data_IF_739218730702
#
_entry.id   IF_739218730702
#
_cell.length_a   1.000
_cell.length_b   1.000
_cell.length_c   1.000
_cell.angle_alpha   90.00
_cell.angle_beta   90.00
_cell.angle_gamma   90.00
#
_symmetry.space_group_name_H-M   'P 1'
#
loop_
_entity.id
_entity.type
_entity.pdbx_description
1 polymer ?
#
# COMPACT_ATOMS: atom_id res chain seq x y z
N UNK A 1 -11.85 -10.80 -14.51
CA UNK A 1 -10.74 -10.02 -13.73
C UNK A 1 -10.33 -9.06 -14.99
N UNK A 2 -10.16 -9.97 -15.93
CA UNK A 2 -8.55 -9.10 -16.91
C UNK A 2 -9.70 -7.73 -17.56
N UNK A 3 -10.90 -7.76 -17.28
CA UNK A 3 -11.70 -6.72 -17.68
C UNK A 3 -11.77 -5.12 -16.96
N UNK A 4 -10.74 -5.27 -15.97
CA UNK A 4 -11.09 -4.38 -14.71
C UNK A 4 -9.55 -3.85 -14.99
N UNK A 5 -8.55 -4.31 -15.35
CA UNK A 5 -7.27 -4.04 -15.64
C UNK A 5 -7.00 -2.98 -16.78
N UNK A 6 -7.81 -2.76 -17.34
CA UNK A 6 -7.58 -1.94 -18.15
C UNK A 6 -8.59 -0.64 -18.23
N UNK A 7 -9.25 -0.28 -17.54
CA UNK A 7 -10.12 0.73 -16.81
C UNK A 7 -8.92 1.78 -17.04
N UNK A 8 -9.63 3.25 -16.97
CA UNK A 8 -8.14 4.52 -16.95
C UNK A 8 -7.73 4.82 -15.81
N UNK A 9 -8.99 4.19 -14.64
CA UNK A 9 -9.13 4.68 -13.31
C UNK A 9 -8.10 3.76 -12.77
N UNK A 10 -7.88 2.58 -13.18
CA UNK A 10 -7.14 1.41 -12.63
C UNK A 10 -5.74 1.65 -12.68
N UNK A 11 -5.81 1.81 -14.03
CA UNK A 11 -4.36 2.24 -14.92
C UNK A 11 -3.64 3.47 -13.96
N UNK A 12 -4.75 4.33 -14.15
CA UNK A 12 -4.27 6.00 -12.98
C UNK A 12 -3.60 5.55 -11.87
N UNK A 13 -4.68 5.17 -10.82
CA UNK A 13 -4.80 4.79 -9.99
C UNK A 13 -2.89 3.49 -9.46
N UNK A 14 -3.34 2.75 -10.05
CA UNK A 14 -1.91 2.10 -10.11
C UNK A 14 -0.65 2.28 -10.39
N UNK A 15 -0.29 3.63 -11.56
CA UNK A 15 0.63 4.81 -11.90
C UNK A 15 1.14 5.43 -10.30
N UNK A 16 0.13 6.20 -9.81
CA UNK A 16 0.28 7.03 -8.60
C UNK A 16 0.57 5.91 -7.29
N UNK A 17 0.06 4.95 -7.30
CA UNK A 17 0.64 4.41 -6.09
C UNK A 17 2.03 3.34 -6.16
N UNK A 18 2.13 2.89 -7.62
CA UNK A 18 3.60 2.71 -7.61
C UNK A 18 4.86 3.89 -7.91
N UNK A 19 4.61 5.38 -8.24
CA UNK A 19 5.36 5.71 -8.38
C UNK A 19 6.19 6.29 -6.49
N UNK A 20 5.32 5.78 -5.43
CA UNK A 20 5.65 6.22 -4.26
C UNK A 20 5.25 7.69 -3.98
N UNK A 21 4.00 8.84 -4.83
CA UNK A 21 3.82 10.03 -4.52
C UNK A 21 2.48 9.77 -3.90
N UNK A 22 1.89 8.66 -3.54
CA UNK A 22 0.34 8.58 -3.75
C UNK A 22 -0.29 9.64 -2.53
N UNK A 23 0.23 10.12 -1.57
CA UNK A 23 -0.77 11.26 -0.84
C UNK A 23 -0.55 12.13 -1.21
N UNK A 24 1.20 12.86 -2.22
CA UNK A 24 1.16 14.08 -2.83
C UNK A 24 0.14 14.27 -4.12
N UNK A 25 0.34 13.13 -4.77
CA UNK A 25 -1.00 13.31 -6.03
C UNK A 25 -2.39 13.01 -5.52
N UNK A 26 -2.95 12.31 -4.51
CA UNK A 26 -4.08 12.19 -3.75
C UNK A 26 -4.47 13.70 -3.43
N UNK A 27 -3.53 14.49 -2.99
CA UNK A 27 -3.58 16.03 -2.12
C UNK A 27 -3.82 16.92 -3.10
N UNK A 28 -3.52 16.63 -4.04
CA UNK A 28 -3.86 17.57 -5.52
C UNK A 28 -5.21 17.32 -5.74
N UNK A 29 -6.03 16.40 -5.99
CA UNK A 29 -6.64 15.67 -6.73
C UNK A 29 -8.00 15.86 -5.39
N UNK A 30 -7.78 15.66 -4.55
CA UNK A 30 -8.59 16.38 -3.51
C UNK A 30 -8.68 17.95 -3.36
N UNK A 31 -7.92 18.92 -3.56
CA UNK A 31 -7.68 20.23 -4.13
C UNK A 31 -8.51 20.64 -5.09
N UNK A 32 -8.37 20.30 -6.36
CA UNK A 32 -8.42 20.32 -7.89
C UNK A 32 -10.17 20.04 -7.86
N UNK A 33 -10.51 19.09 -6.72
CA UNK A 33 -12.06 18.71 -6.88
C UNK A 33 -12.86 19.16 -5.34
N UNK A 34 -12.35 20.13 -4.97
CA UNK A 34 -12.94 21.80 -4.29
C UNK A 34 -13.04 20.98 -2.36
N UNK A 35 -11.88 19.88 -2.36
CA UNK A 35 -11.75 19.70 -0.72
C UNK A 35 -11.04 21.20 -0.28
N UNK A 36 -11.41 21.60 0.55
CA UNK A 36 -10.34 22.73 0.81
C UNK A 36 -9.32 21.61 1.79
N UNK A 37 -7.79 22.13 1.88
CA UNK A 37 -6.98 21.44 3.03
C UNK A 37 -6.47 22.71 3.22
N UNK A 38 -6.75 23.32 4.66
CA UNK A 38 -5.93 24.50 5.67
C UNK A 38 -5.13 23.87 6.30
N UNK A 39 -3.91 23.53 5.69
CA UNK A 39 -2.98 22.88 6.83
C UNK A 39 -1.65 23.28 6.40
N UNK A 40 -0.18 24.12 6.80
CA UNK A 40 0.83 23.94 6.39
C UNK A 40 1.30 23.16 5.57
N UNK A 41 2.02 23.04 4.79
CA UNK A 41 2.76 22.31 3.57
C UNK A 41 3.74 21.15 4.33
N UNK A 42 4.67 21.62 5.40
CA UNK A 42 4.92 20.47 6.04
C UNK A 42 3.95 19.31 6.57
N UNK A 43 2.82 19.76 6.79
CA UNK A 43 2.06 18.77 7.91
C UNK A 43 0.95 17.75 6.22
N UNK A 44 0.77 18.98 5.19
CA UNK A 44 0.00 18.27 4.63
C UNK A 44 -0.03 16.66 3.82
N UNK A 45 1.39 16.27 3.72
CA UNK A 45 1.57 14.62 3.89
C UNK A 45 1.27 13.87 5.00
N UNK A 46 0.85 14.36 5.95
CA UNK A 46 0.78 13.28 6.91
C UNK A 46 -0.89 13.61 7.35
N UNK A 47 -1.53 14.52 6.67
CA UNK A 47 -2.76 14.64 6.80
C UNK A 47 -3.32 14.32 5.72
N UNK A 48 -3.09 14.15 4.52
CA UNK A 48 -3.80 13.38 3.40
C UNK A 48 -3.17 11.88 3.95
N UNK A 49 -2.27 11.44 4.18
CA UNK A 49 -2.41 9.83 4.46
C UNK A 49 -3.44 9.35 5.55
N UNK A 50 -4.13 10.38 6.48
CA UNK A 50 -4.91 9.96 7.45
C UNK A 50 -6.38 10.12 6.50
N UNK A 51 -6.67 11.29 5.90
CA UNK A 51 -7.61 11.56 4.77
C UNK A 51 -7.70 10.07 3.85
N UNK A 52 -6.38 9.63 3.15
CA UNK A 52 -6.25 8.20 2.72
C UNK A 52 -6.88 6.96 3.61
N UNK A 53 -6.09 6.69 4.72
CA UNK A 53 -7.16 5.43 5.53
C UNK A 53 -8.09 5.62 5.49
N UNK A 54 -8.61 7.19 6.02
CA UNK A 54 -10.61 7.45 6.32
C UNK A 54 -11.06 6.89 4.69
N UNK A 55 -10.60 7.75 3.88
CA UNK A 55 -11.26 7.31 2.41
C UNK A 55 -11.82 5.86 2.49
N UNK A 56 -10.24 4.83 2.53
CA UNK A 56 -9.92 3.29 1.57
C UNK A 56 -10.27 2.38 2.80
N UNK A 57 -10.19 2.55 4.76
CA UNK A 57 -10.70 1.53 5.11
C UNK A 57 -12.28 2.22 6.14
N UNK A 58 -12.75 3.24 6.29
CA UNK A 58 -13.76 3.67 6.64
C UNK A 58 -15.14 2.26 6.35
N UNK A 59 -16.30 2.61 6.99
CA UNK A 59 -17.26 1.40 6.74
C UNK A 59 -18.38 1.93 5.49
N UNK A 60 -18.42 1.16 4.61
CA UNK A 60 -19.38 1.77 3.31
C UNK A 60 -20.79 2.67 3.67
N UNK A 61 -21.12 2.59 5.11
CA UNK A 61 -22.14 3.78 5.31
C UNK A 61 -21.40 4.78 5.51
N UNK A 62 -20.62 5.27 5.59
CA UNK A 62 -19.94 6.54 5.78
C UNK A 62 -20.00 7.93 4.88
N UNK A 63 -20.26 6.94 3.83
CA UNK A 63 -19.67 7.92 2.59
C UNK A 63 -20.89 8.85 1.88
N UNK A 64 -21.69 8.81 2.66
CA UNK A 64 -23.08 10.04 2.59
C UNK A 64 -22.43 11.33 3.22
N UNK A 65 -21.80 11.32 4.12
CA UNK A 65 -21.01 12.15 4.64
C UNK A 65 -19.48 12.62 4.41
N UNK A 66 -19.08 11.73 3.92
CA UNK A 66 -17.33 12.12 3.84
C UNK A 66 -16.93 12.58 2.62
N UNK A 67 -16.53 13.95 2.23
CA UNK A 67 -16.32 14.64 0.93
C UNK A 67 -14.96 13.72 0.08
N UNK A 68 -13.80 13.31 0.92
CA UNK A 68 -12.88 12.56 0.54
C UNK A 68 -13.18 11.47 -0.12
N UNK A 69 -13.97 10.62 0.59
CA UNK A 69 -14.37 9.29 -0.32
C UNK A 69 -15.68 9.92 -1.69
N UNK A 70 -16.35 10.43 -1.75
CA UNK A 70 -16.78 11.18 -2.87
C UNK A 70 -15.97 11.06 -4.13
N UNK A 71 -15.20 12.34 -3.45
CA UNK A 71 -13.59 12.45 -4.74
C UNK A 71 -13.73 11.40 -4.73
N UNK A 72 -12.88 10.32 -4.08
CA UNK A 72 -11.99 9.39 -4.49
C UNK A 72 -13.06 7.99 -5.37
N UNK A 73 -14.53 8.20 -5.07
CA UNK A 73 -15.42 7.62 -5.97
C UNK A 73 -15.39 8.17 -7.54
N UNK A 74 -15.44 9.40 -7.14
CA UNK A 74 -15.47 9.94 -8.65
C UNK A 74 -14.59 9.35 -9.36
N UNK A 75 -12.95 9.82 -8.94
CA UNK A 75 -11.82 9.87 -9.81
C UNK A 75 -10.96 8.37 -9.89
N UNK A 76 -11.46 7.24 -8.83
CA UNK A 76 -11.55 5.98 -9.21
C UNK A 76 -12.41 5.37 -8.93
N UNK A 77 -13.50 5.26 -9.51
CA UNK A 77 -14.82 4.36 -9.46
C UNK A 77 -14.21 2.70 -9.44
N UNK A 78 -13.65 2.68 -10.27
CA UNK A 78 -13.60 1.22 -10.27
C UNK A 78 -12.85 0.37 -9.45
N UNK A 79 -11.24 1.40 -8.64
CA UNK A 79 -11.01 1.11 -7.50
C UNK A 79 -11.75 0.81 -6.52
N UNK A 80 -12.62 1.98 -6.22
CA UNK A 80 -13.74 1.95 -4.73
C UNK A 80 -14.89 0.78 -5.23
N UNK A 81 -15.05 0.72 -6.76
CA UNK A 81 -15.74 -0.69 -6.48
C UNK A 81 -15.02 -1.89 -5.82
N UNK A 82 -14.30 -2.11 -5.99
CA UNK A 82 -13.67 -3.40 -5.51
C UNK A 82 -13.32 -3.46 -3.94
N UNK A 83 -13.01 -2.26 -3.58
CA UNK A 83 -12.77 -1.75 -1.95
C UNK A 83 -13.37 -2.03 -1.41
N UNK A 84 -14.74 -1.29 -2.15
CA UNK A 84 -16.34 -1.57 -1.51
C UNK A 84 -17.20 -3.23 -1.58
N UNK A 85 -16.91 -4.27 -2.21
CA UNK A 85 -17.29 -5.17 -2.48
C UNK A 85 -16.50 -6.26 -1.53
N UNK A 86 -14.88 -6.03 -1.36
CA UNK A 86 -14.03 -6.37 -0.79
C UNK A 86 -14.62 -6.47 1.25
N UNK A 87 -15.37 -5.12 1.33
CA UNK A 87 -15.65 -4.58 2.67
C UNK A 87 -16.86 -4.98 2.95
N UNK A 88 -17.93 -5.44 1.93
CA UNK A 88 -19.64 -5.83 2.25
C UNK A 88 -19.71 -6.31 3.30
N UNK A 89 -19.46 -7.50 3.68
CA UNK A 89 -19.74 -8.23 5.04
C UNK A 89 -19.07 -7.65 6.13
N UNK A 90 -18.13 -7.56 6.16
CA UNK A 90 -16.82 -6.89 7.30
C UNK A 90 -15.78 -5.85 6.81
N UNK A 91 -15.79 -4.85 7.48
CA UNK A 91 -15.27 -3.32 7.55
C UNK A 91 -13.90 -3.79 7.05
N UNK A 92 -13.50 -4.58 7.99
CA UNK A 92 -12.08 -4.88 7.99
C UNK A 92 -11.36 -6.19 7.20
N UNK A 93 -12.33 -6.40 6.37
CA UNK A 93 -11.77 -7.47 5.68
C UNK A 93 -10.51 -7.24 4.47
N UNK A 94 -10.92 -5.50 4.11
CA UNK A 94 -9.58 -4.93 2.89
C UNK A 94 -8.37 -5.15 4.03
N UNK A 95 -8.40 -4.97 4.89
CA UNK A 95 -7.43 -4.54 6.02
C UNK A 95 -6.80 -5.72 6.63
N UNK A 96 -7.40 -7.20 6.63
CA UNK A 96 -7.12 -8.21 7.01
C UNK A 96 -6.55 -8.96 5.47
N UNK A 97 -7.01 -8.74 4.89
CA UNK A 97 -6.86 -9.42 3.15
C UNK A 97 -5.24 -8.30 3.17
N UNK A 98 -5.02 -7.37 3.20
CA UNK A 98 -3.76 -6.68 2.56
C UNK A 98 -2.71 -7.05 3.23
N UNK A 99 -2.75 -7.17 4.86
CA UNK A 99 -2.05 -7.53 6.04
C UNK A 99 -1.88 -9.15 5.51
N UNK A 100 -2.54 -10.14 5.34
CA UNK A 100 -2.28 -11.52 5.16
C UNK A 100 -1.48 -11.66 3.87
N UNK A 101 -1.88 -10.76 2.74
CA UNK A 101 -1.04 -10.61 1.71
C UNK A 101 0.96 -10.40 1.96
N UNK A 102 1.08 -9.24 2.63
CA UNK A 102 2.08 -8.56 3.55
C UNK A 102 2.81 -10.11 4.15
N UNK A 103 2.33 -10.80 4.71
CA UNK A 103 2.78 -11.80 5.66
C UNK A 103 3.19 -13.02 4.84
N UNK A 104 2.54 -13.33 3.36
CA UNK A 104 2.43 -13.76 2.84
C UNK A 104 3.98 -14.05 1.71
N UNK A 105 3.90 -13.06 1.50
CA UNK A 105 5.03 -12.22 0.75
C UNK A 105 6.26 -12.38 1.40
N UNK A 106 6.47 -11.39 2.63
CA UNK A 106 7.83 -11.57 3.58
C UNK A 106 8.27 -12.92 4.00
N UNK A 107 6.98 -13.39 4.62
CA UNK A 107 7.18 -14.62 5.48
C UNK A 107 7.66 -15.96 4.71
N UNK A 108 5.83 -16.22 4.06
CA UNK A 108 6.29 -17.42 2.95
C UNK A 108 6.94 -17.08 2.08
N UNK A 109 7.43 -16.10 1.12
CA UNK A 109 8.28 -16.09 0.16
C UNK A 109 9.35 -16.05 0.55
N UNK A 110 9.75 -14.42 1.10
CA UNK A 110 10.97 -14.16 1.13
C UNK A 110 12.00 -14.63 2.20
N UNK A 111 11.61 -14.74 3.09
CA UNK A 111 12.07 -15.35 4.33
C UNK A 111 12.23 -16.73 3.78
N UNK A 112 11.03 -17.45 3.76
CA UNK A 112 11.37 -19.04 3.13
C UNK A 112 12.73 -19.27 2.47
N UNK A 113 12.81 -18.03 1.23
CA UNK A 113 13.74 -18.10 0.03
C UNK A 113 15.10 -18.27 0.78
N UNK A 114 15.57 -17.14 1.46
CA UNK A 114 16.72 -16.68 2.02
C UNK A 114 16.96 -17.74 3.10
N UNK A 115 15.98 -18.90 3.84
CA UNK A 115 16.60 -19.47 4.38
C UNK A 115 16.95 -20.61 4.25
N UNK A 116 15.92 -21.22 2.93
CA UNK A 116 16.18 -22.34 2.00
C UNK A 116 17.75 -21.94 0.98
N UNK A 117 17.99 -20.39 0.41
CA UNK A 117 19.62 -20.30 -0.12
C UNK A 117 20.51 -20.29 0.58
N UNK A 118 20.49 -19.44 2.02
CA UNK A 118 21.55 -19.21 2.59
C UNK A 118 20.37 -19.67 4.53
N UNK A 119 21.08 -20.59 4.78
CA UNK A 119 20.57 -21.10 6.07
C UNK A 119 21.14 -20.62 7.27
N UNK A 120 22.18 -20.23 7.32
CA UNK A 120 22.96 -19.92 8.10
C UNK A 120 22.79 -17.94 8.36
N UNK A 121 22.21 -17.09 7.66
CA UNK A 121 21.50 -16.06 7.56
C UNK A 121 20.46 -15.62 8.86
N UNK A 122 20.93 -15.00 10.08
CA UNK A 122 20.21 -14.70 10.67
C UNK A 122 18.76 -13.85 9.97
N UNK A 123 17.29 -14.30 9.94
CA UNK A 123 16.66 -13.28 9.96
C UNK A 123 15.23 -13.72 10.74
N UNK A 124 14.97 -12.25 11.29
CA UNK A 124 14.08 -11.67 12.30
C UNK A 124 12.91 -10.62 11.37
N UNK A 125 11.78 -11.26 11.68
CA UNK A 125 10.64 -10.31 11.62
C UNK A 125 10.17 -9.29 12.50
N UNK A 126 9.67 -8.15 11.85
CA UNK A 126 8.63 -7.01 12.63
C UNK A 126 7.63 -6.61 11.59
N UNK A 127 6.79 -6.91 11.42
CA UNK A 127 5.58 -6.70 10.72
C UNK A 127 5.91 -7.16 8.92
N UNK A 128 6.63 -5.98 8.24
CA UNK A 128 6.90 -5.89 6.99
C UNK A 128 8.09 -6.05 6.93
N UNK A 129 8.72 -6.01 7.59
CA UNK A 129 10.70 -5.59 8.08
C UNK A 129 11.25 -6.96 8.16
N UNK A 130 12.19 -7.24 7.09
CA UNK A 130 13.07 -8.18 7.28
C UNK A 130 14.62 -7.80 8.17
N UNK A 131 15.15 -8.16 9.59
CA UNK A 131 16.33 -7.71 10.09
C UNK A 131 17.34 -8.77 9.84
N UNK A 132 18.06 -8.26 9.63
CA UNK A 132 19.98 -9.64 9.50
C UNK A 132 20.85 -8.57 9.83
N UNK A 133 21.74 -9.17 10.17
CA UNK A 133 23.13 -8.72 10.41
C UNK A 133 23.78 -8.01 9.37
N UNK A 134 24.54 -6.48 9.36
CA UNK A 134 24.63 -6.09 8.62
C UNK A 134 25.45 -6.29 7.43
N UNK A 135 26.61 -7.71 7.00
CA UNK A 135 26.62 -8.20 5.89
C UNK A 135 25.74 -9.15 4.94
N UNK A 136 25.01 -8.79 5.68
CA UNK A 136 23.34 -9.86 4.59
C UNK A 136 22.75 -8.69 4.52
N UNK A 137 22.35 -7.49 4.71
CA UNK A 137 21.47 -6.56 4.16
C UNK A 137 20.92 -6.64 2.55
N UNK A 138 22.16 -6.43 1.78
CA UNK A 138 22.19 -6.53 0.68
C UNK A 138 21.42 -7.60 -0.09
N UNK A 139 21.93 -8.89 0.34
CA UNK A 139 21.32 -10.11 -0.12
C UNK A 139 19.64 -10.03 0.38
N UNK A 140 19.43 -9.58 1.47
CA UNK A 140 18.32 -9.96 2.02
C UNK A 140 17.06 -8.84 1.44
N UNK A 141 17.63 -7.41 1.07
CA UNK A 141 17.47 -6.75 0.14
C UNK A 141 16.86 -7.06 -1.15
N UNK A 142 18.28 -7.69 -1.51
CA UNK A 142 17.38 -8.20 -2.75
C UNK A 142 16.61 -9.53 -3.33
N UNK A 143 16.24 -10.24 -2.22
CA UNK A 143 15.67 -11.29 -2.39
C UNK A 143 14.41 -10.77 -1.84
N UNK A 144 14.04 -9.74 -1.20
CA UNK A 144 13.01 -8.97 -1.00
C UNK A 144 11.92 -7.99 -2.09
N UNK A 145 13.13 -7.85 -2.76
CA UNK A 145 13.17 -6.87 -4.18
C UNK A 145 12.32 -7.92 -5.10
N UNK A 146 12.97 -9.22 -5.27
CA UNK A 146 13.07 -9.76 -6.27
C UNK A 146 11.46 -10.52 -6.03
N UNK A 147 11.18 -11.07 -4.80
CA UNK A 147 9.84 -11.50 -4.48
C UNK A 147 8.65 -10.72 -5.12
N UNK A 148 9.08 -9.28 -4.42
CA UNK A 148 8.27 -8.60 -4.61
C UNK A 148 7.50 -7.92 -6.30
N UNK A 149 8.76 -7.99 -6.93
CA UNK A 149 8.53 -8.20 -8.15
C UNK A 149 7.98 -8.94 -8.92
N UNK A 150 8.39 -10.14 -8.08
CA UNK A 150 7.97 -11.79 -9.37
C UNK A 150 5.99 -12.11 -8.75
N UNK A 151 5.73 -11.49 -7.64
CA UNK A 151 4.30 -11.76 -7.03
C UNK A 151 3.29 -10.50 -6.96
N UNK A 152 3.82 -9.29 -6.76
CA UNK A 152 2.91 -8.03 -7.46
C UNK A 152 3.53 -7.37 -8.59
N UNK A 153 4.26 -7.46 -9.16
CA UNK A 153 4.73 -6.75 -11.21
C UNK A 153 5.78 -5.79 -10.56
N UNK A 154 6.51 -5.27 -9.15
CA UNK A 154 6.76 -4.13 -8.81
C UNK A 154 7.86 -4.19 -7.79
N UNK A 155 9.06 -3.27 -8.37
CA UNK A 155 10.11 -3.54 -7.31
C UNK A 155 9.54 -2.08 -5.65
N UNK A 156 9.61 -2.70 -4.84
CA UNK A 156 9.17 -1.40 -3.30
C UNK A 156 10.53 -0.63 -3.34
N UNK A 157 10.19 0.33 -2.70
CA UNK A 157 11.01 1.58 -2.36
C UNK A 157 11.41 1.16 -0.43
N UNK A 158 12.71 0.28 -0.25
CA UNK A 158 12.84 -0.34 1.12
C UNK A 158 14.11 0.97 1.76
N UNK A 159 13.64 0.91 2.44
CA UNK A 159 14.64 1.63 3.42
C UNK A 159 15.26 0.86 4.37
N UNK A 160 16.79 0.83 4.37
CA UNK A 160 18.07 0.50 5.69
C UNK A 160 17.40 1.59 6.95
N UNK A 161 17.20 0.34 7.64
CA UNK A 161 17.54 1.17 9.37
C UNK A 161 18.54 -0.14 9.92
N UNK A 162 19.25 1.13 10.61
CA UNK A 162 20.70 0.65 11.65
C UNK A 162 19.74 0.54 13.17
N UNK A 163 20.28 -0.32 13.67
CA UNK A 163 19.67 -0.07 15.35
C UNK A 163 20.98 0.79 15.85
N UNK A 164 21.41 1.70 16.27
CA UNK A 164 22.68 2.44 17.04
C UNK A 164 22.25 2.90 18.31
#
# INVERSE_FOLDING_TARGET
>A
MKVFQRKKDVILFKSIVSSGQFYEEFGKLLQENGEFLDIPDHEMRSHVKDITFSTIFSKNNVIRYNNSIKIFKKIFPNVYKVIREIKNEKHNELAIALQNLEADLVLYKACKKITQDKPHVPIFTLHDSIITTQENVIYVQTVLKKVMKDYIGNKPKLKIERWE
#
